data_IF_066681284051
#
_entry.id   IF_066681284051
#
_cell.length_a   1.000
_cell.length_b   1.000
_cell.length_c   1.000
_cell.angle_alpha   90.00
_cell.angle_beta   90.00
_cell.angle_gamma   90.00
#
_symmetry.space_group_name_H-M   'P 1'
#
loop_
_entity.id
_entity.type
_entity.pdbx_description
1 polymer ?
#
# COMPACT_ATOMS: atom_id res chain seq x y z
N UNK A 1 34.43 16.27 -10.60
CA UNK A 1 35.39 15.49 -9.53
C UNK A 1 34.76 16.37 -8.14
N UNK A 2 33.36 15.43 -8.02
CA UNK A 2 33.20 14.67 -6.89
C UNK A 2 31.74 13.71 -7.36
N UNK A 3 31.86 12.66 -7.58
CA UNK A 3 30.68 11.28 -7.31
C UNK A 3 30.08 11.58 -6.02
N UNK A 4 29.11 11.87 -5.62
CA UNK A 4 28.18 11.72 -4.17
C UNK A 4 27.41 10.30 -4.78
N UNK A 5 27.94 8.99 -4.26
CA UNK A 5 27.45 7.47 -4.68
C UNK A 5 26.00 7.43 -4.17
N UNK A 6 25.18 6.48 -4.83
CA UNK A 6 23.86 5.76 -4.65
C UNK A 6 23.74 5.00 -3.26
N UNK A 7 23.69 4.67 -2.70
CA UNK A 7 23.40 3.29 -1.81
C UNK A 7 22.74 2.71 -2.25
N UNK A 8 23.65 1.44 -3.29
CA UNK A 8 22.96 0.58 -3.63
C UNK A 8 23.94 -0.94 -2.88
N UNK A 9 22.91 -1.24 -2.14
CA UNK A 9 22.88 -2.30 -0.82
C UNK A 9 22.00 -1.66 0.22
N UNK A 10 20.74 -1.46 -0.05
CA UNK A 10 19.58 -2.27 1.38
C UNK A 10 19.52 -3.32 1.65
N UNK A 11 20.54 -3.90 2.63
CA UNK A 11 20.78 -5.60 2.70
C UNK A 11 19.72 -6.14 3.20
N UNK A 12 19.26 -6.99 2.76
CA UNK A 12 18.27 -8.02 3.42
C UNK A 12 18.53 -8.01 4.84
N UNK A 13 17.36 -7.44 5.82
CA UNK A 13 17.39 -7.31 7.20
C UNK A 13 16.79 -8.96 8.20
N UNK A 14 17.21 -9.90 8.01
CA UNK A 14 16.83 -10.95 8.47
C UNK A 14 16.77 -11.14 9.98
N UNK A 15 15.54 -10.13 10.23
CA UNK A 15 15.38 -9.99 12.06
C UNK A 15 14.71 -9.07 12.35
N UNK A 16 13.78 -8.56 12.47
CA UNK A 16 13.55 -7.14 13.36
C UNK A 16 12.97 -6.01 12.82
N UNK A 17 11.23 -5.68 12.50
CA UNK A 17 10.40 -4.61 12.32
C UNK A 17 9.99 -4.71 10.86
N UNK A 18 8.75 -4.27 10.70
CA UNK A 18 7.95 -3.95 9.49
C UNK A 18 8.73 -2.88 9.10
N UNK A 19 8.94 -2.58 7.14
CA UNK A 19 9.87 -1.51 6.66
C UNK A 19 8.20 -0.90 6.30
N UNK A 20 8.78 0.69 6.27
CA UNK A 20 7.79 1.42 6.06
C UNK A 20 7.69 1.41 4.42
N UNK A 21 5.80 1.44 4.39
CA UNK A 21 5.88 1.17 2.41
C UNK A 21 5.98 2.49 1.81
N UNK A 22 6.42 3.67 2.40
CA UNK A 22 6.43 4.62 1.81
C UNK A 22 8.07 5.37 1.41
N UNK A 23 8.74 4.64 2.61
CA UNK A 23 10.43 5.31 2.45
C UNK A 23 11.37 4.03 2.42
N UNK A 24 11.02 2.99 2.88
CA UNK A 24 11.66 2.07 2.96
C UNK A 24 12.62 1.64 4.44
N UNK A 25 12.24 2.82 5.27
CA UNK A 25 13.11 3.10 6.70
C UNK A 25 11.88 2.32 7.62
N UNK A 26 12.90 1.81 8.64
CA UNK A 26 11.90 1.19 9.78
C UNK A 26 10.66 1.83 10.61
N UNK A 27 9.72 0.65 10.38
CA UNK A 27 8.42 1.65 10.88
C UNK A 27 8.48 1.81 12.36
N UNK A 28 7.73 2.59 12.48
CA UNK A 28 7.52 3.08 13.61
C UNK A 28 7.51 2.05 15.48
N UNK A 29 7.80 2.12 16.11
CA UNK A 29 7.35 1.40 17.25
C UNK A 29 5.99 0.85 17.37
N UNK A 30 5.36 0.16 18.13
CA UNK A 30 3.96 -0.70 18.41
C UNK A 30 4.15 1.10 19.52
N UNK A 31 2.73 1.43 19.42
CA UNK A 31 1.83 2.16 20.41
C UNK A 31 1.67 1.21 21.99
N UNK A 32 1.83 1.85 23.19
CA UNK A 32 1.25 1.39 24.11
C UNK A 32 -0.30 0.85 23.69
N UNK A 33 -0.71 0.09 24.59
CA UNK A 33 -2.26 -0.29 24.52
C UNK A 33 -3.39 1.52 24.76
N UNK A 34 -3.78 1.63 23.84
CA UNK A 34 -4.63 2.73 24.23
C UNK A 34 -4.12 3.62 23.08
N UNK A 35 -2.93 3.90 22.86
CA UNK A 35 -2.46 4.77 21.97
C UNK A 35 -2.48 4.54 20.81
N UNK A 36 -1.66 5.98 19.81
CA UNK A 36 -1.56 5.78 18.82
C UNK A 36 -0.31 5.65 18.18
N UNK A 37 0.05 4.87 16.89
CA UNK A 37 1.62 4.50 15.97
C UNK A 37 0.95 4.71 14.98
N UNK A 38 2.09 5.95 14.15
CA UNK A 38 1.87 5.72 12.46
C UNK A 38 2.14 4.57 12.03
N UNK A 39 2.54 3.00 12.45
CA UNK A 39 2.51 1.62 11.81
C UNK A 39 1.02 1.68 11.03
N UNK A 40 2.14 1.44 9.61
CA UNK A 40 2.80 0.68 9.18
C UNK A 40 3.86 1.65 8.40
N UNK A 41 4.11 2.81 8.75
CA UNK A 41 4.84 3.71 8.57
C UNK A 41 5.85 4.55 9.95
N UNK A 42 6.95 4.67 9.20
CA UNK A 42 8.08 5.55 10.09
C UNK A 42 7.52 6.81 10.92
N UNK A 43 6.52 7.48 10.11
CA UNK A 43 6.19 8.89 10.69
C UNK A 43 4.94 9.33 10.25
N UNK A 44 4.31 10.31 10.66
CA UNK A 44 3.00 10.90 10.23
C UNK A 44 3.03 11.51 8.75
N UNK A 45 3.87 12.02 8.38
CA UNK A 45 4.49 12.28 6.92
C UNK A 45 4.68 11.70 6.27
N UNK A 46 4.94 10.09 6.04
CA UNK A 46 4.95 8.98 5.49
C UNK A 46 3.60 8.82 5.11
N UNK A 47 2.57 8.56 6.12
CA UNK A 47 1.34 7.91 6.41
C UNK A 47 0.60 8.95 5.12
N UNK A 48 0.58 10.55 5.03
CA UNK A 48 0.20 11.84 5.03
C UNK A 48 0.71 11.69 3.18
N UNK A 49 1.95 10.88 2.92
CA UNK A 49 2.17 10.64 1.66
C UNK A 49 1.83 9.74 0.78
N UNK A 50 1.54 8.60 1.24
CA UNK A 50 0.67 7.37 1.09
C UNK A 50 -0.76 8.04 0.66
N UNK A 51 -1.15 8.50 1.65
CA UNK A 51 -2.56 8.86 1.32
C UNK A 51 -2.45 9.60 -0.24
N UNK A 52 -2.10 10.42 0.08
CA UNK A 52 -1.61 11.56 -1.53
C UNK A 52 -1.57 10.21 -2.46
N UNK A 53 -0.88 9.52 -2.41
CA UNK A 53 -0.52 8.75 -3.53
C UNK A 53 -2.16 8.02 -3.75
N UNK A 54 -2.85 7.77 -2.72
CA UNK A 54 -4.49 7.45 -2.93
C UNK A 54 -5.04 8.15 -3.74
N UNK A 55 -5.09 9.19 -3.58
CA UNK A 55 -6.06 10.44 -4.34
C UNK A 55 -5.56 11.23 -5.22
N UNK A 56 -4.24 10.45 -5.83
CA UNK A 56 -3.76 11.08 -6.79
C UNK A 56 -3.64 9.60 -8.00
N UNK A 57 -4.11 8.69 -7.28
CA UNK A 57 -4.70 7.18 -8.44
C UNK A 57 -3.24 6.90 -8.74
N UNK A 58 -2.28 7.21 -8.09
CA UNK A 58 -0.98 6.32 -7.99
C UNK A 58 -0.78 5.15 -7.91
N UNK A 59 -1.50 4.42 -7.21
CA UNK A 59 -1.88 3.16 -6.91
C UNK A 59 -2.74 2.38 -8.18
N UNK A 60 -2.30 1.86 -9.09
CA UNK A 60 -3.40 1.26 -10.29
C UNK A 60 -2.76 -0.20 -10.12
N UNK A 61 -3.70 -1.14 -10.46
CA UNK A 61 -3.62 -2.57 -10.92
C UNK A 61 -3.23 -2.66 -12.37
N UNK A 62 -2.23 -3.03 -12.76
CA UNK A 62 -2.28 -3.03 -14.63
C UNK A 62 -3.12 -4.00 -15.24
N UNK A 63 -3.72 -3.36 -16.58
CA UNK A 63 -4.97 -4.42 -17.17
C UNK A 63 -4.28 -5.42 -17.46
N UNK A 64 -4.82 -6.84 -17.59
CA UNK A 64 -3.52 -7.48 -18.33
C UNK A 64 -5.25 -8.05 -19.35
N UNK A 65 -4.35 -8.27 -20.61
CA UNK A 65 -5.29 -9.18 -21.93
C UNK A 65 -5.98 -10.27 -21.27
N UNK A 66 -6.83 -10.09 -21.03
CA UNK A 66 -8.48 -11.40 -21.07
C UNK A 66 -8.72 -11.00 -19.53
N UNK A 67 -8.75 -9.74 -19.31
CA UNK A 67 -9.86 -9.44 -17.88
C UNK A 67 -10.98 -8.76 -18.65
N UNK A 68 -11.48 -10.58 -19.50
CA UNK A 68 -13.20 -9.70 -20.11
C UNK A 68 -14.42 -9.68 -19.18
N UNK A 69 -15.28 -9.19 -19.36
CA UNK A 69 -16.26 -8.39 -18.75
C UNK A 69 -17.32 -9.76 -17.87
N UNK A 70 -16.59 -10.96 -18.09
CA UNK A 70 -17.49 -11.88 -17.46
C UNK A 70 -16.81 -11.38 -15.82
N UNK A 71 -15.73 -11.10 -15.24
CA UNK A 71 -15.60 -10.56 -14.00
C UNK A 71 -16.21 -9.54 -13.23
N UNK A 72 -16.52 -8.54 -14.20
CA UNK A 72 -17.53 -7.19 -13.52
C UNK A 72 -19.03 -7.86 -13.88
N UNK A 73 -19.64 -8.63 -14.93
CA UNK A 73 -20.70 -9.33 -15.35
C UNK A 73 -20.91 -10.14 -13.61
N UNK A 74 -20.01 -11.07 -13.43
CA UNK A 74 -20.35 -11.75 -12.60
C UNK A 74 -20.55 -11.21 -10.72
N UNK A 75 -19.78 -9.90 -10.45
CA UNK A 75 -19.81 -8.84 -9.82
C UNK A 75 -21.25 -8.25 -9.61
N UNK A 76 -21.57 -7.87 -10.74
CA UNK A 76 -22.77 -7.24 -10.75
C UNK A 76 -24.04 -8.25 -10.57
N UNK A 77 -24.18 -9.46 -10.87
CA UNK A 77 -25.24 -10.30 -11.19
C UNK A 77 -25.77 -10.63 -9.38
N UNK A 78 -24.45 -10.94 -8.33
CA UNK A 78 -24.45 -10.78 -7.14
C UNK A 78 -25.43 -10.22 -6.10
N UNK A 79 -25.77 -9.05 -6.49
CA UNK A 79 -26.40 -7.89 -6.08
C UNK A 79 -28.23 -7.78 -6.05
N UNK A 80 -28.50 -8.41 -7.13
CA UNK A 80 -29.91 -7.82 -7.84
C UNK A 80 -31.02 -9.21 -7.11
N UNK A 81 -31.85 -8.95 -6.03
CA UNK A 81 -33.00 -9.53 -5.68
C UNK A 81 -34.09 -10.64 -7.27
N UNK A 82 -34.27 -11.76 -6.65
CA UNK A 82 -35.61 -11.69 -8.32
C UNK A 82 -36.49 -10.77 -7.52
N UNK A 83 -36.88 -10.15 -8.48
CA UNK A 83 -38.29 -9.37 -8.69
C UNK A 83 -39.50 -10.84 -8.97
N UNK A 84 -39.76 -10.57 -7.76
CA UNK A 84 -40.76 -11.27 -6.98
C UNK A 84 -42.39 -11.07 -7.98
N UNK A 85 -42.85 -12.01 -8.78
CA UNK A 85 -43.97 -11.89 -9.88
C UNK A 85 -44.93 -12.26 -8.46
#
# INVERSE_FOLDING_TARGET
MTTSGKPEDAGKTDGAGLACPTCGEPAAPPAEKGGRSPRPFCSRRCADIDLGRWFQERYAIPAVEGADDSIVESLAGAGRPPEQE
#
